data_IF_687438481621
#
_entry.id   IF_687438481621
#
_cell.length_a   1.000
_cell.length_b   1.000
_cell.length_c   1.000
_cell.angle_alpha   90.00
_cell.angle_beta   90.00
_cell.angle_gamma   90.00
#
_symmetry.space_group_name_H-M   'P 1'
#
loop_
_entity.id
_entity.type
_entity.pdbx_description
1 polymer ?
#
# COMPACT_ATOMS: atom_id res chain seq x y z
N UNK A 1 -16.44 6.17 -1.95
CA UNK A 1 -16.06 5.64 -0.91
C UNK A 1 -15.86 4.64 -1.44
N UNK A 2 -14.37 4.09 -0.73
CA UNK A 2 -13.78 2.72 -0.56
C UNK A 2 -13.99 1.91 0.62
N UNK A 3 -14.52 0.48 0.22
CA UNK A 3 -14.69 -0.38 1.69
C UNK A 3 -12.95 -0.81 1.79
N UNK A 4 -12.83 -0.54 2.97
CA UNK A 4 -11.38 -1.02 3.87
C UNK A 4 -11.70 -1.81 4.50
N UNK A 5 -11.00 -2.86 4.97
CA UNK A 5 -10.82 -4.34 5.93
C UNK A 5 -9.20 -4.02 6.49
N UNK A 6 -9.45 -4.10 7.60
CA UNK A 6 -7.56 -4.49 8.11
C UNK A 6 -7.86 -5.67 8.60
N UNK A 7 -6.95 -6.87 8.31
CA UNK A 7 -6.96 -8.22 8.98
C UNK A 7 -5.62 -8.77 9.29
N UNK A 8 -5.52 -9.67 10.44
CA UNK A 8 -4.64 -10.24 10.69
C UNK A 8 -4.18 -11.40 10.28
N UNK A 9 -3.50 -11.37 9.44
CA UNK A 9 -2.99 -12.76 8.27
C UNK A 9 -2.08 -14.01 9.62
N UNK A 10 -2.23 -15.77 9.55
CA UNK A 10 -1.52 -16.41 10.15
C UNK A 10 -1.67 -16.46 11.85
N UNK A 11 -3.08 -15.91 12.33
CA UNK A 11 -3.57 -16.22 13.37
C UNK A 11 -4.96 -16.60 13.44
N UNK A 12 -5.62 -16.54 14.64
CA UNK A 12 -7.35 -17.06 14.92
C UNK A 12 -7.35 -15.45 16.25
N UNK A 13 -5.86 -14.98 16.36
CA UNK A 13 -6.07 -14.05 17.26
C UNK A 13 -6.39 -12.70 16.54
N UNK A 14 -7.19 -11.65 17.26
CA UNK A 14 -6.71 -10.45 16.92
C UNK A 14 -5.75 -9.75 17.12
N UNK A 15 -4.94 -8.90 16.70
CA UNK A 15 -3.38 -8.26 17.76
C UNK A 15 -2.28 -9.09 17.37
N UNK A 16 -2.60 -10.22 16.95
CA UNK A 16 -1.72 -11.56 16.47
C UNK A 16 -1.74 -11.30 15.07
N UNK A 17 -0.69 -12.46 14.66
CA UNK A 17 0.03 -12.69 13.11
C UNK A 17 0.62 -11.28 12.05
N UNK A 18 0.13 -10.96 11.28
CA UNK A 18 0.62 -10.66 10.28
C UNK A 18 -0.54 -9.39 9.63
N UNK A 19 -1.01 -8.45 10.17
CA UNK A 19 -1.86 -7.39 9.35
C UNK A 19 -1.62 -6.70 8.25
N UNK A 20 -2.93 -6.72 7.07
CA UNK A 20 -2.91 -6.37 5.85
C UNK A 20 -4.21 -5.47 5.69
N UNK A 21 -3.78 -4.40 4.96
CA UNK A 21 -5.18 -3.78 4.29
C UNK A 21 -5.67 -4.25 3.30
N UNK A 22 -7.22 -4.23 2.91
CA UNK A 22 -7.53 -4.51 1.97
C UNK A 22 -8.35 -3.65 1.56
N UNK A 23 -8.38 -3.07 0.39
CA UNK A 23 -8.83 -2.13 -0.08
C UNK A 23 -10.06 -2.80 -1.17
N UNK A 24 -11.46 -2.76 -1.20
CA UNK A 24 -12.26 -3.31 -1.99
C UNK A 24 -13.18 -2.47 -2.88
N UNK A 25 -13.72 -2.52 -3.71
CA UNK A 25 -15.00 -1.51 -4.55
C UNK A 25 -13.84 -0.07 -4.73
N UNK A 26 -13.80 -0.11 -5.68
CA UNK A 26 -13.69 1.11 -6.51
C UNK A 26 -14.57 2.32 -7.34
N UNK A 27 -16.05 1.95 -7.20
CA UNK A 27 -16.96 1.99 -8.06
C UNK A 27 -17.14 3.69 -8.43
N UNK A 28 -16.43 4.21 -7.37
CA UNK A 28 -16.80 5.69 -7.02
C UNK A 28 -15.78 6.62 -7.47
N UNK A 29 -14.26 5.64 -7.77
CA UNK A 29 -13.11 6.37 -8.42
C UNK A 29 -13.31 6.61 -9.80
N UNK A 30 -12.77 7.94 -10.10
CA UNK A 30 -12.95 8.72 -11.64
C UNK A 30 -12.18 7.06 -12.62
N UNK A 31 -13.38 7.39 -13.75
CA UNK A 31 -11.93 6.25 -14.60
C UNK A 31 -11.05 6.90 -15.49
N UNK A 32 -10.54 8.15 -14.92
CA UNK A 32 -9.18 8.78 -15.50
C UNK A 32 -8.44 8.71 -14.47
N UNK A 33 -8.85 8.33 -13.33
CA UNK A 33 -7.47 8.22 -12.06
C UNK A 33 -6.38 7.00 -12.37
N UNK A 34 -5.27 7.41 -12.26
CA UNK A 34 -4.44 6.53 -12.50
C UNK A 34 -3.93 5.77 -11.08
N UNK A 35 -4.60 4.25 -11.19
CA UNK A 35 -5.01 3.60 -10.35
C UNK A 35 -3.67 3.09 -9.42
N UNK A 36 -2.28 3.31 -10.32
CA UNK A 36 -0.94 2.90 -9.19
C UNK A 36 -0.55 4.02 -8.50
N UNK A 37 -0.68 5.17 -9.20
CA UNK A 37 0.14 6.35 -8.53
C UNK A 37 -1.47 6.24 -7.17
N UNK A 38 -2.53 6.15 -7.13
CA UNK A 38 -3.74 6.48 -5.91
C UNK A 38 -3.70 5.29 -4.97
N UNK A 39 -3.22 3.97 -5.43
CA UNK A 39 -3.20 3.15 -4.66
C UNK A 39 -1.51 3.24 -3.77
N UNK A 40 -0.70 3.54 -4.18
CA UNK A 40 0.39 4.37 -3.55
C UNK A 40 -0.12 5.06 -2.66
N UNK A 41 -0.54 6.14 -3.15
CA UNK A 41 -1.46 7.11 -1.95
C UNK A 41 -1.84 6.65 -0.61
N UNK A 42 -3.22 5.45 -1.09
CA UNK A 42 -3.51 4.97 0.06
C UNK A 42 -2.84 4.06 0.63
N UNK A 43 -1.69 3.20 0.17
CA UNK A 43 -0.99 2.45 1.19
C UNK A 43 0.15 3.18 2.14
N UNK A 44 0.54 4.27 1.57
CA UNK A 44 0.99 5.54 2.32
C UNK A 44 0.51 5.97 3.26
N UNK A 45 -0.96 6.57 3.24
CA UNK A 45 -1.76 6.54 4.46
C UNK A 45 -1.76 5.92 5.74
N UNK A 46 -2.15 4.93 4.78
CA UNK A 46 -2.37 2.90 5.88
C UNK A 46 -1.04 2.77 6.58
N UNK A 47 0.05 3.22 5.79
CA UNK A 47 1.27 3.22 6.66
C UNK A 47 1.26 1.52 7.75
N UNK A 48 0.49 0.93 7.30
CA UNK A 48 1.37 -0.56 7.59
C UNK A 48 1.94 -1.19 6.76
N UNK A 49 2.48 -2.28 6.95
CA UNK A 49 3.06 -3.57 6.09
C UNK A 49 3.21 -3.33 4.81
N UNK A 50 1.75 -3.77 4.24
CA UNK A 50 1.36 -4.02 2.78
C UNK A 50 -0.14 -3.41 2.99
N UNK A 51 -0.51 -2.90 2.12
CA UNK A 51 -2.27 -2.32 1.48
C UNK A 51 -2.15 -3.80 0.18
N UNK A 52 -3.54 -4.37 0.10
CA UNK A 52 -3.83 -5.05 -1.33
C UNK A 52 -4.90 -4.23 -1.57
N UNK A 53 -4.74 -4.36 -2.89
CA UNK A 53 -6.09 -3.74 -4.09
C UNK A 53 -6.76 -4.69 -4.58
N UNK A 54 -8.15 -5.18 -4.53
CA UNK A 54 -8.56 -5.63 -5.43
C UNK A 54 -9.23 -5.22 -6.22
N UNK A 55 -9.87 -5.65 -7.82
CA UNK A 55 -10.48 -5.02 -9.20
C UNK A 55 -10.39 -6.12 -10.05
N UNK A 56 -11.96 -6.20 -10.43
CA UNK A 56 -12.39 -7.26 -10.87
C UNK A 56 -11.23 -7.87 -12.54
N UNK A 57 -11.37 -8.85 -12.59
CA UNK A 57 -10.55 -9.36 -13.77
C UNK A 57 -11.52 -9.43 -15.05
N UNK A 58 -10.51 -8.63 -16.14
CA UNK A 58 -10.93 -8.09 -17.58
C UNK A 58 -12.28 -9.07 -18.21
N UNK A 59 -12.20 -10.36 -18.28
CA UNK A 59 -13.12 -11.22 -18.87
C UNK A 59 -13.60 -12.11 -17.60
N UNK A 60 -14.13 -11.93 -16.72
CA UNK A 60 -14.67 -12.59 -15.61
C UNK A 60 -16.17 -12.75 -15.67
N UNK A 61 -17.34 -13.59 -16.46
CA UNK A 61 -17.86 -13.98 -15.74
C UNK A 61 -18.13 -14.49 -14.41
N UNK A 62 -16.91 -15.27 -13.78
CA UNK A 62 -16.76 -15.95 -13.04
C UNK A 62 -16.90 -15.08 -11.65
N UNK A 63 -17.30 -15.40 -10.65
CA UNK A 63 -17.14 -14.53 -9.12
C UNK A 63 -15.79 -15.39 -8.73
N UNK A 64 -15.06 -16.21 -8.93
CA UNK A 64 -13.57 -16.41 -8.08
C UNK A 64 -12.63 -16.04 -8.78
N UNK A 65 -12.43 -15.28 -9.94
CA UNK A 65 -11.31 -14.50 -10.62
C UNK A 65 -11.07 -12.92 -10.28
N UNK A 66 -10.14 -12.42 -9.87
CA UNK A 66 -9.61 -11.05 -9.57
C UNK A 66 -7.94 -10.62 -10.07
N UNK A 67 -8.18 -9.58 -10.21
CA UNK A 67 -6.51 -8.88 -9.87
C UNK A 67 -6.22 -8.08 -9.17
N UNK A 68 -5.28 -8.65 -8.39
CA UNK A 68 -4.43 -8.35 -7.16
C UNK A 68 -3.57 -7.59 -7.02
N UNK A 69 -3.28 -6.12 -6.45
CA UNK A 69 -1.92 -5.82 -6.26
C UNK A 69 -1.64 -5.07 -5.11
N UNK A 70 -0.24 -5.38 -4.54
CA UNK A 70 -0.38 -4.94 -3.27
C UNK A 70 1.03 -3.95 -3.31
N UNK A 71 0.79 -2.87 -2.13
CA UNK A 71 1.97 -1.56 -1.75
C UNK A 71 2.46 -1.70 -0.78
N UNK A 72 3.24 -1.33 -0.06
CA UNK A 72 3.90 -1.09 0.50
C UNK A 72 4.21 0.54 0.91
N UNK A 73 4.12 1.20 2.00
CA UNK A 73 3.99 2.98 2.05
C UNK A 73 4.93 3.35 1.16
N UNK A 74 6.01 3.03 0.74
CA UNK A 74 7.04 3.40 -0.17
C UNK A 74 7.21 2.66 -1.82
N UNK A 75 6.28 1.54 -2.47
CA UNK A 75 6.26 1.20 -3.64
C UNK A 75 4.91 -0.26 -3.81
N UNK A 76 5.43 -0.09 -4.95
CA UNK A 76 4.59 -1.73 -5.14
C UNK A 76 5.01 -2.98 -5.04
N UNK A 77 4.56 -4.25 -4.32
CA UNK A 77 5.36 -5.20 -4.36
C UNK A 77 4.94 -6.33 -5.44
N UNK A 78 6.02 -7.17 -5.94
CA UNK A 78 5.65 -8.49 -6.87
C UNK A 78 5.08 -9.27 -5.96
N UNK A 79 4.93 -9.69 -4.95
CA UNK A 79 3.90 -11.29 -4.56
C UNK A 79 4.26 -10.60 -2.91
N UNK A 80 2.92 -10.57 -2.31
CA UNK A 80 2.43 -10.64 -1.10
C UNK A 80 1.75 -11.65 -0.42
N UNK A 81 2.71 -12.80 0.23
CA UNK A 81 1.37 -13.70 0.75
C UNK A 81 0.41 -13.65 2.14
N UNK A 82 0.79 -12.73 3.28
CA UNK A 82 -0.27 -12.80 4.26
C UNK A 82 -1.12 -11.80 4.13
N UNK A 83 -1.07 -10.84 3.02
CA UNK A 83 -1.70 -9.65 1.73
C UNK A 83 -2.66 -10.70 1.25
N UNK A 84 -2.19 -11.39 0.36
CA UNK A 84 -3.38 -12.50 -0.65
C UNK A 84 -4.08 -13.41 0.12
N UNK A 85 -3.76 -13.80 1.94
CA UNK A 85 -4.56 -14.57 2.33
C UNK A 85 -5.58 -13.82 2.81
N UNK A 86 -5.46 -12.72 3.51
CA UNK A 86 -6.31 -11.61 4.22
C UNK A 86 -7.27 -11.26 3.05
N UNK A 87 -6.96 -10.58 1.88
CA UNK A 87 -7.70 -10.53 0.69
C UNK A 87 -8.52 -11.67 0.23
N UNK A 88 -8.06 -12.96 0.40
CA UNK A 88 -9.14 -14.21 0.08
C UNK A 88 -10.13 -14.23 1.56
N UNK A 89 -9.46 -13.95 2.65
CA UNK A 89 -10.80 -14.26 3.84
C UNK A 89 -11.41 -13.15 4.08
N UNK A 90 -11.23 -12.38 3.38
CA UNK A 90 -12.44 -10.89 3.24
C UNK A 90 -13.03 -11.65 1.48
N UNK A 91 -12.66 -11.57 1.07
CA UNK A 91 -13.70 -12.48 -0.15
C UNK A 91 -14.67 -13.40 0.38
N UNK A 92 -14.28 -14.33 0.76
CA UNK A 92 -14.75 -15.42 1.52
C UNK A 92 -15.73 -15.01 2.45
N UNK A 93 -15.57 -14.05 3.47
CA UNK A 93 -16.08 -13.67 4.56
C UNK A 93 -17.33 -12.84 3.95
N UNK A 94 -16.81 -11.95 3.11
CA UNK A 94 -18.02 -10.74 2.98
C UNK A 94 -18.45 -10.71 1.83
N UNK A 95 -17.75 -11.29 0.67
CA UNK A 95 -18.65 -11.73 -0.73
C UNK A 95 -19.09 -13.00 -1.35
N UNK A 96 -18.80 -14.03 -0.66
CA UNK A 96 -18.91 -15.31 -1.14
C UNK A 96 -19.59 -16.19 0.24
N UNK A 97 -19.88 -16.25 1.15
CA UNK A 97 -20.47 -16.70 1.94
C UNK A 97 -21.50 -18.12 1.89
N UNK A 98 -22.24 -17.51 0.84
CA UNK A 98 -23.37 -18.28 0.39
C UNK A 98 -22.87 -18.79 -0.71
N UNK A 99 -21.77 -18.98 -1.33
CA UNK A 99 -21.52 -19.74 -2.49
C UNK A 99 -20.40 -21.05 -2.59
N UNK A 100 -20.87 -21.67 -3.55
CA UNK A 100 -19.91 -22.67 -3.59
C UNK A 100 -18.31 -23.12 -3.69
N UNK A 101 -18.37 -21.60 -4.07
CA UNK A 101 -16.61 -21.73 -4.31
C UNK A 101 -15.72 -21.83 -3.09
N UNK A 102 -14.92 -22.74 -3.59
CA UNK A 102 -13.46 -23.32 -2.37
C UNK A 102 -12.39 -22.39 -3.09
N UNK A 103 -12.13 -22.11 -3.95
CA UNK A 103 -10.90 -21.92 -4.84
C UNK A 103 -11.01 -20.13 -5.40
N UNK A 104 -10.02 -19.34 -4.94
CA UNK A 104 -9.89 -17.68 -5.52
C UNK A 104 -8.64 -18.15 -6.39
N UNK A 105 -8.47 -17.22 -7.41
CA UNK A 105 -7.44 -17.06 -8.70
C UNK A 105 -7.46 -15.47 -8.42
N UNK A 106 -6.12 -15.08 -8.31
CA UNK A 106 -5.65 -13.84 -8.36
C UNK A 106 -4.78 -13.61 -9.57
N UNK A 107 -4.96 -12.54 -10.27
CA UNK A 107 -4.57 -12.06 -11.44
C UNK A 107 -3.07 -11.22 -10.88
N UNK A 108 -2.07 -11.00 -11.20
CA UNK A 108 -0.84 -10.26 -10.77
C UNK A 108 -0.20 -9.55 -11.97
N UNK A 109 0.34 -8.85 -11.33
CA UNK A 109 0.86 -7.83 -12.67
C UNK A 109 2.34 -8.81 -12.93
N UNK A 110 3.43 -9.43 -12.05
CA UNK A 110 4.44 -10.03 -12.14
C UNK A 110 4.48 -11.64 -11.69
N UNK A 111 3.76 -12.11 -11.11
CA UNK A 111 4.66 -13.45 -10.43
C UNK A 111 2.90 -14.25 -11.34
N UNK A 112 2.09 -13.53 -11.91
CA UNK A 112 1.06 -14.59 -12.64
C UNK A 112 -0.07 -15.02 -11.97
N UNK A 113 -0.73 -15.71 -11.82
CA UNK A 113 -1.62 -16.61 -10.93
C UNK A 113 -1.69 -16.78 -9.54
N UNK A 114 -2.13 -16.28 -8.66
CA UNK A 114 -2.14 -17.03 -7.00
C UNK A 114 -3.26 -17.66 -7.15
N UNK A 115 -3.31 -19.08 -6.07
CA UNK A 115 -4.30 -19.76 -5.87
C UNK A 115 -4.32 -19.45 -4.73
N UNK A 116 -5.91 -19.44 -4.04
CA UNK A 116 -6.01 -19.16 -2.73
C UNK A 116 -7.04 -20.28 -2.47
N UNK A 117 -7.04 -21.49 -1.75
CA UNK A 117 -7.95 -22.45 -1.67
C UNK A 117 -8.44 -22.70 -0.03
N UNK A 118 -10.12 -22.60 0.21
CA UNK A 118 -10.93 -23.13 1.46
C UNK A 118 -10.01 -24.13 1.99
N UNK A 119 -9.32 -24.47 2.78
CA UNK A 119 -8.94 -26.34 3.30
C UNK A 119 -10.27 -26.93 3.99
N UNK A 120 -11.08 -25.86 4.61
CA UNK A 120 -12.16 -26.32 5.35
C UNK A 120 -12.99 -25.41 5.98
N UNK A 121 -14.12 -25.88 6.94
CA UNK A 121 -15.07 -24.69 7.25
C UNK A 121 -14.73 -24.03 8.71
N UNK A 122 -13.39 -24.26 8.96
CA UNK A 122 -12.69 -23.11 10.03
C UNK A 122 -12.24 -22.41 9.50
N UNK A 123 -12.37 -22.03 8.60
CA UNK A 123 -11.52 -20.69 7.75
C UNK A 123 -10.31 -20.78 7.96
N UNK A 124 -9.29 -22.39 7.48
CA UNK A 124 -8.45 -22.26 7.22
C UNK A 124 -8.25 -22.30 5.65
N UNK A 125 -7.23 -21.49 5.16
CA UNK A 125 -7.03 -21.37 4.05
C UNK A 125 -5.39 -21.63 3.81
N UNK A 126 -5.00 -22.10 2.10
CA UNK A 126 -4.05 -22.56 1.58
C UNK A 126 -3.52 -21.38 0.33
N UNK A 127 -2.69 -20.91 0.63
CA UNK A 127 -1.72 -20.39 -0.29
C UNK A 127 -0.77 -21.44 -0.75
N UNK A 128 -0.31 -21.41 -2.05
CA UNK A 128 0.48 -22.31 -3.18
C UNK A 128 1.68 -21.43 -3.28
N UNK A 129 2.90 -21.82 -3.20
CA UNK A 129 4.15 -21.15 -3.90
C UNK A 129 5.40 -22.06 -4.13
N UNK A 130 6.01 -21.39 -4.70
CA UNK A 130 7.12 -22.42 -5.31
C UNK A 130 8.57 -22.47 -3.78
N UNK A 131 8.90 -23.85 -3.72
CA UNK A 131 10.07 -24.37 -2.72
C UNK A 131 10.76 -23.68 -2.44
N UNK A 132 11.58 -23.11 -1.43
CA UNK A 132 12.77 -22.83 -1.63
C UNK A 132 13.84 -23.37 -0.65
N UNK A 133 14.51 -23.83 -1.90
CA UNK A 133 15.91 -24.74 -1.59
C UNK A 133 17.32 -23.79 -0.95
N UNK A 134 17.58 -23.46 0.63
CA UNK A 134 18.45 -23.31 0.85
C UNK A 134 19.93 -24.43 0.89
N UNK A 135 20.37 -23.45 0.43
CA UNK A 135 22.15 -24.28 0.72
C UNK A 135 23.26 -23.59 1.66
N UNK A 136 23.75 -24.81 1.98
CA UNK A 136 24.87 -24.57 3.09
C UNK A 136 25.71 -23.31 2.39
N UNK A 137 26.08 -22.26 3.17
CA UNK A 137 27.72 -21.72 2.76
C UNK A 137 28.01 -21.20 4.35
N UNK A 138 29.68 -21.07 3.90
CA UNK A 138 30.16 -20.22 4.68
C UNK A 138 30.41 -18.44 4.53
N UNK A 139 30.19 -17.70 5.73
CA UNK A 139 30.47 -16.57 6.22
C UNK A 139 31.36 -16.16 6.48
N UNK A 140 32.13 -15.59 6.89
CA UNK A 140 33.13 -14.59 7.26
C UNK A 140 33.04 -14.51 8.69
N UNK A 141 33.97 -14.98 9.38
CA UNK A 141 33.65 -14.76 10.82
C UNK A 141 33.37 -13.34 11.49
N UNK A 142 34.01 -12.32 11.08
CA UNK A 142 33.68 -11.10 11.02
C UNK A 142 32.00 -10.70 10.67
N UNK A 143 31.62 -11.09 9.60
CA UNK A 143 30.36 -11.03 8.60
C UNK A 143 29.14 -11.72 10.31
N UNK A 144 29.79 -12.35 10.83
CA UNK A 144 28.98 -13.50 11.37
C UNK A 144 28.91 -12.73 12.92
N UNK A 145 29.80 -11.97 13.29
CA UNK A 145 30.03 -11.58 14.60
C UNK A 145 29.20 -10.43 14.47
N UNK A 146 29.57 -9.58 13.58
CA UNK A 146 28.74 -8.22 13.01
C UNK A 146 27.00 -9.06 13.06
N UNK A 147 26.68 -9.55 12.38
CA UNK A 147 25.02 -10.49 12.59
C UNK A 147 24.62 -11.06 13.74
N UNK A 148 25.92 -11.31 15.20
CA UNK A 148 25.39 -11.56 16.45
C UNK A 148 25.41 -10.32 16.88
N UNK A 149 26.42 -9.26 16.82
CA UNK A 149 26.23 -7.85 17.51
C UNK A 149 24.81 -6.94 16.82
N UNK A 150 24.37 -7.09 16.32
CA UNK A 150 23.38 -6.33 15.90
C UNK A 150 22.20 -6.68 16.06
N UNK A 151 21.76 -8.35 16.16
CA UNK A 151 20.61 -9.04 16.75
C UNK A 151 20.69 -9.41 17.94
N UNK A 152 21.71 -8.90 18.71
CA UNK A 152 21.79 -9.69 19.78
C UNK A 152 21.93 -11.33 19.88
N UNK A 153 22.66 -11.73 19.02
CA UNK A 153 22.56 -13.66 19.42
C UNK A 153 23.40 -13.79 20.08
N UNK A 154 23.43 -14.51 21.02
CA UNK A 154 23.84 -15.11 22.08
C UNK A 154 24.07 -16.64 21.68
N UNK A 155 23.54 -17.44 21.28
CA UNK A 155 22.87 -19.02 21.01
C UNK A 155 23.68 -19.31 20.31
N UNK A 156 24.24 -20.90 19.93
CA UNK A 156 25.28 -21.01 19.27
C UNK A 156 24.50 -21.38 18.00
N UNK A 157 25.05 -21.40 17.04
CA UNK A 157 25.19 -21.28 15.67
C UNK A 157 25.21 -22.52 15.39
N UNK A 158 24.36 -23.49 14.69
CA UNK A 158 24.61 -24.77 14.25
C UNK A 158 24.74 -24.96 12.99
N UNK A 159 24.02 -24.10 11.88
CA UNK A 159 24.20 -23.71 10.61
C UNK A 159 23.48 -22.88 9.89
N UNK A 160 24.20 -22.19 8.87
CA UNK A 160 24.04 -21.40 7.84
C UNK A 160 23.59 -21.80 6.69
N UNK A 161 22.29 -21.55 5.88
CA UNK A 161 22.67 -21.41 4.71
C UNK A 161 21.52 -20.37 3.79
N UNK A 162 21.92 -19.97 2.48
CA UNK A 162 21.59 -19.53 1.33
C UNK A 162 20.33 -19.54 0.63
N UNK A 163 18.99 -19.48 0.55
CA UNK A 163 18.41 -19.62 -0.30
C UNK A 163 18.38 -18.08 -1.40
N UNK A 164 18.74 -18.30 -2.41
CA UNK A 164 19.52 -17.40 -3.41
C UNK A 164 18.36 -16.99 -4.14
N UNK A 165 17.04 -17.59 -4.38
CA UNK A 165 16.15 -17.77 -5.00
C UNK A 165 14.76 -16.43 -4.33
N UNK A 166 15.04 -17.13 -3.13
CA UNK A 166 13.97 -16.15 -2.16
C UNK A 166 14.76 -14.87 -1.68
N UNK A 167 16.38 -15.06 -1.61
CA UNK A 167 17.51 -13.85 -1.05
C UNK A 167 17.54 -13.87 0.33
N UNK A 168 17.28 -15.51 1.18
CA UNK A 168 17.08 -15.25 2.21
C UNK A 168 18.17 -16.01 2.68
N UNK A 169 19.07 -15.51 3.67
CA UNK A 169 19.93 -16.26 4.60
C UNK A 169 19.12 -16.96 5.91
N UNK A 170 19.43 -18.03 6.07
CA UNK A 170 18.86 -19.16 6.93
C UNK A 170 20.19 -19.06 8.33
N UNK A 171 19.81 -18.47 9.07
CA UNK A 171 20.76 -19.30 10.60
C UNK A 171 20.25 -19.72 11.53
N UNK A 172 20.15 -21.20 11.60
CA UNK A 172 19.79 -22.39 13.16
C UNK A 172 20.51 -21.96 13.56
N UNK A 173 19.83 -21.43 14.95
CA UNK A 173 20.39 -21.31 16.24
C UNK A 173 19.96 -22.59 17.20
N UNK A 174 20.73 -22.45 18.15
CA UNK A 174 20.55 -23.85 19.27
C UNK A 174 18.99 -23.59 19.87
N UNK A 175 18.86 -22.25 20.24
CA UNK A 175 17.40 -21.79 20.46
C UNK A 175 16.68 -20.22 19.79
N UNK A 176 15.70 -20.02 20.18
CA UNK A 176 15.19 -18.37 20.05
C UNK A 176 14.45 -18.27 21.10
N UNK A 177 15.26 -17.03 21.29
CA UNK A 177 14.56 -16.08 22.47
C UNK A 177 14.32 -14.50 22.40
N UNK A 178 13.62 -13.91 23.16
CA UNK A 178 13.11 -12.81 23.40
C UNK A 178 14.22 -11.57 23.57
N UNK A 179 15.69 -11.74 23.67
CA UNK A 179 17.08 -10.82 24.04
C UNK A 179 17.23 -10.95 22.32
N UNK A 180 16.56 -11.52 21.36
CA UNK A 180 16.90 -11.62 19.97
C UNK A 180 16.36 -9.89 19.35
N UNK A 181 16.96 -8.87 19.38
CA UNK A 181 16.30 -7.59 18.55
C UNK A 181 17.17 -7.31 17.55
N UNK A 182 16.45 -7.01 16.65
CA UNK A 182 17.27 -5.39 15.69
C UNK A 182 17.36 -4.51 16.15
N UNK A 183 18.68 -3.99 15.82
CA UNK A 183 19.56 -2.78 16.06
C UNK A 183 19.32 -2.12 14.22
N UNK A 184 18.76 -0.87 14.89
CA UNK A 184 18.43 -0.28 13.20
C UNK A 184 19.46 -0.13 12.40
N UNK A 185 20.94 -0.44 12.62
CA UNK A 185 21.96 0.23 11.49
C UNK A 185 22.05 -1.58 11.03
N UNK A 186 21.57 -2.82 10.73
CA UNK A 186 21.57 -4.10 10.67
C UNK A 186 21.49 -3.94 8.58
N UNK A 187 21.22 -2.66 7.80
CA UNK A 187 21.67 -2.69 6.57
C UNK A 187 23.04 -2.40 6.50
N UNK A 188 24.07 -2.00 7.64
CA UNK A 188 25.21 -1.56 6.99
C UNK A 188 25.91 -3.39 7.12
N UNK A 189 25.97 -4.02 7.17
CA UNK A 189 26.23 -5.37 7.32
C UNK A 189 26.52 -5.08 5.67
N UNK A 190 28.08 -5.67 5.67
CA UNK A 190 28.88 -5.44 4.23
C UNK A 190 29.11 -7.34 3.95
N UNK A 191 28.01 -8.09 3.72
CA UNK A 191 28.34 -9.38 2.75
C UNK A 191 29.36 -9.12 1.53
N UNK A 192 30.26 -10.65 1.70
CA UNK A 192 30.88 -11.02 0.07
C UNK A 192 30.42 -10.49 -0.65
N UNK A 193 30.65 -9.84 -2.18
CA UNK A 193 30.36 -9.73 -3.10
C UNK A 193 29.34 -10.75 -3.95
N UNK A 194 30.08 -12.04 -3.82
CA UNK A 194 29.58 -13.19 -3.98
C UNK A 194 28.07 -13.73 -3.68
N UNK A 195 27.71 -12.99 -2.52
CA UNK A 195 26.68 -13.25 -1.36
C UNK A 195 25.63 -12.11 -1.73
N UNK A 196 25.92 -10.90 -1.19
CA UNK A 196 25.11 -9.58 -1.04
C UNK A 196 24.20 -9.23 -2.01
N UNK A 197 24.61 -9.74 -3.44
CA UNK A 197 23.10 -9.53 -4.29
C UNK A 197 22.00 -10.38 -4.11
N UNK A 198 22.26 -11.38 -3.44
CA UNK A 198 21.37 -12.68 -2.80
C UNK A 198 20.45 -12.35 -1.12
N UNK A 199 21.02 -11.35 -0.44
CA UNK A 199 20.23 -11.32 0.65
C UNK A 199 19.58 -9.74 0.55
N UNK A 200 18.38 -10.69 1.51
CA UNK A 200 17.26 -9.25 1.33
C UNK A 200 16.44 -9.71 2.88
N UNK A 201 16.87 -10.32 3.60
CA UNK A 201 16.96 -10.64 4.70
C UNK A 201 17.60 -12.10 5.39
N UNK A 202 17.01 -11.96 6.98
CA UNK A 202 17.93 -13.01 7.66
C UNK A 202 16.91 -13.53 8.38
N UNK A 203 16.86 -15.10 8.29
CA UNK A 203 15.58 -15.71 9.08
C UNK A 203 16.57 -16.17 10.28
N UNK A 204 15.95 -16.41 11.38
CA UNK A 204 16.31 -17.34 13.03
C UNK A 204 15.29 -18.32 12.87
N UNK A 205 15.86 -19.20 13.20
CA UNK A 205 15.39 -20.38 13.10
C UNK A 205 16.11 -21.70 14.43
N UNK A 206 15.27 -22.19 15.18
CA UNK A 206 15.68 -23.46 16.16
C UNK A 206 14.45 -24.52 15.74
N UNK A 207 14.74 -25.74 16.20
CA UNK A 207 13.69 -26.72 16.88
C UNK A 207 12.94 -25.86 17.82
N UNK A 208 11.29 -26.33 18.07
CA UNK A 208 10.24 -26.17 18.98
C UNK A 208 10.71 -27.23 19.94
N UNK A 209 10.58 -26.74 21.12
CA UNK A 209 10.51 -27.01 22.96
C UNK A 209 9.07 -27.65 22.97
N UNK A 210 8.15 -27.37 22.28
CA UNK A 210 6.94 -27.89 22.22
C UNK A 210 6.67 -28.49 20.82
N UNK A 211 7.06 -29.96 20.50
CA UNK A 211 6.92 -30.48 19.47
C UNK A 211 5.77 -31.17 19.04
N UNK A 212 5.01 -31.05 19.98
CA UNK A 212 3.26 -31.78 19.83
C UNK A 212 2.78 -30.91 19.27
N UNK A 213 2.72 -29.55 18.92
CA UNK A 213 1.90 -28.15 18.53
C UNK A 213 2.91 -27.45 17.36
N UNK A 214 3.97 -27.59 17.42
CA UNK A 214 4.78 -26.73 16.80
C UNK A 214 6.20 -27.49 16.44
N UNK A 215 6.30 -27.54 15.18
CA UNK A 215 8.10 -27.99 14.76
C UNK A 215 9.24 -27.77 14.97
N UNK A 216 8.79 -26.15 14.94
CA UNK A 216 9.95 -24.91 14.62
C UNK A 216 9.70 -23.99 14.99
N UNK A 217 10.66 -22.89 15.43
CA UNK A 217 10.66 -21.71 15.69
C UNK A 217 11.35 -20.67 14.71
N UNK A 218 10.70 -19.62 14.12
CA UNK A 218 11.51 -18.76 13.55
C UNK A 218 11.28 -17.42 13.92
N UNK A 219 12.37 -16.40 13.38
CA UNK A 219 12.49 -14.81 13.23
C UNK A 219 12.80 -14.60 11.77
N UNK A 220 12.14 -13.45 11.65
CA UNK A 220 12.71 -13.30 10.23
C UNK A 220 12.70 -11.23 10.20
N UNK A 221 13.76 -11.28 9.66
CA UNK A 221 14.44 -9.32 9.43
C UNK A 221 14.73 -8.77 8.27
N UNK A 222 14.25 -7.94 8.11
CA UNK A 222 14.41 -7.56 6.69
C UNK A 222 14.52 -6.41 6.18
N UNK A 223 15.26 -5.58 7.15
CA UNK A 223 15.74 -4.15 7.14
C UNK A 223 16.10 -3.90 5.70
N UNK A 224 16.61 -4.34 4.52
CA UNK A 224 16.65 -3.95 3.53
C UNK A 224 15.77 -3.96 2.51
N UNK A 225 14.58 -4.23 2.78
CA UNK A 225 13.06 -4.04 2.65
C UNK A 225 12.17 -2.70 3.34
N UNK A 226 13.01 -1.97 3.85
CA UNK A 226 12.76 -0.99 5.24
C UNK A 226 11.71 -1.60 6.37
N UNK A 227 11.52 -2.98 6.81
CA UNK A 227 11.20 -3.63 7.87
C UNK A 227 12.47 -4.14 8.63
N UNK A 228 12.44 -3.96 10.34
CA UNK A 228 13.09 -4.14 10.77
C UNK A 228 13.25 -5.80 11.15
N UNK A 229 11.79 -6.04 11.36
CA UNK A 229 11.46 -7.50 11.73
C UNK A 229 10.17 -7.58 11.05
N UNK A 230 9.26 -8.54 10.08
CA UNK A 230 8.42 -8.76 9.40
C UNK A 230 7.12 -10.12 10.81
N UNK A 231 5.97 -9.56 11.12
CA UNK A 231 5.51 -10.22 12.07
C UNK A 231 5.05 -11.79 11.27
N UNK A 232 5.21 -12.13 10.39
CA UNK A 232 4.77 -13.37 9.81
C UNK A 232 4.71 -13.66 8.07
N UNK A 233 5.93 -14.11 7.83
CA UNK A 233 6.93 -14.54 6.69
C UNK A 233 6.03 -15.78 5.87
N UNK A 234 5.54 -15.60 4.88
CA UNK A 234 5.06 -16.55 4.25
C UNK A 234 6.23 -16.96 3.56
N UNK A 235 7.03 -16.01 2.73
CA UNK A 235 8.02 -16.55 1.47
C UNK A 235 9.45 -16.93 2.54
N UNK A 236 9.42 -16.62 3.61
CA UNK A 236 10.47 -17.10 4.58
C UNK A 236 9.98 -18.68 4.99
N UNK A 237 8.65 -19.26 5.28
CA UNK A 237 8.09 -20.58 5.42
C UNK A 237 8.24 -21.46 4.16
N UNK A 238 8.79 -21.20 3.13
CA UNK A 238 8.51 -21.55 1.83
C UNK A 238 10.01 -22.11 1.99
N UNK A 239 10.99 -21.66 2.48
CA UNK A 239 12.56 -22.06 2.77
C UNK A 239 12.66 -22.79 4.33
N UNK A 240 12.05 -22.45 5.36
CA UNK A 240 11.77 -23.38 6.65
C UNK A 240 11.49 -24.47 6.05
N UNK A 241 10.31 -24.70 5.84
CA UNK A 241 9.42 -25.83 5.28
C UNK A 241 10.64 -27.06 4.48
N UNK A 242 11.56 -26.56 3.80
CA UNK A 242 12.38 -27.21 3.24
C UNK A 242 13.58 -27.69 3.55
N UNK A 243 13.67 -27.28 4.44
CA UNK A 243 14.96 -27.01 6.05
C UNK A 243 14.56 -27.86 7.03
N UNK A 244 13.33 -27.81 7.84
CA UNK A 244 13.16 -28.59 8.68
C UNK A 244 12.69 -29.99 8.25
N UNK A 245 12.02 -29.95 6.96
CA UNK A 245 11.61 -31.35 6.35
C UNK A 245 12.58 -32.48 6.43
N UNK A 246 13.82 -31.87 5.90
CA UNK A 246 15.06 -32.43 5.65
C UNK A 246 15.42 -33.07 7.05
N UNK A 247 15.28 -32.40 7.79
CA UNK A 247 15.70 -32.56 9.67
C UNK A 247 15.07 -33.55 10.10
N UNK A 248 13.49 -32.83 10.21
CA UNK A 248 12.54 -33.77 11.15
C UNK A 248 11.79 -34.84 10.65
N UNK A 249 12.77 -34.80 9.38
CA UNK A 249 11.60 -36.40 8.39
C UNK A 249 10.51 -36.17 8.08
N UNK A 250 9.87 -35.00 7.88
CA UNK A 250 8.32 -34.66 7.99
C UNK A 250 7.61 -34.00 7.01
N UNK A 251 6.59 -34.29 5.84
CA UNK A 251 6.11 -33.84 4.85
C UNK A 251 5.29 -32.64 5.30
N UNK A 252 4.67 -32.53 6.20
CA UNK A 252 3.65 -31.63 7.19
C UNK A 252 4.40 -31.18 8.05
N UNK A 253 4.65 -29.63 8.56
CA UNK A 253 5.73 -29.28 9.54
C UNK A 253 4.37 -28.19 10.13
N UNK A 254 4.70 -28.19 11.17
CA UNK A 254 3.63 -26.61 11.79
C UNK A 254 4.99 -25.55 12.58
N UNK A 255 5.19 -24.42 11.82
CA UNK A 255 5.72 -23.32 12.08
C UNK A 255 5.16 -21.90 13.15
N UNK A 256 5.74 -22.00 14.09
CA UNK A 256 5.98 -20.33 15.01
C UNK A 256 6.51 -19.35 14.73
N UNK A 257 6.31 -18.33 14.01
CA UNK A 257 7.11 -16.84 13.93
C UNK A 257 7.41 -16.07 15.27
N UNK A 258 7.91 -15.88 16.04
CA UNK A 258 7.97 -15.41 17.01
C UNK A 258 8.69 -14.11 17.35
N UNK A 259 7.95 -13.40 16.30
CA UNK A 259 7.93 -11.98 16.32
C UNK A 259 7.21 -11.12 18.02
N UNK A 260 7.13 -9.97 17.90
CA UNK A 260 6.39 -9.78 18.90
C UNK A 260 5.12 -9.95 18.75
N UNK A 261 4.28 -9.70 17.47
CA UNK A 261 2.91 -10.75 17.16
C UNK A 261 2.51 -11.82 17.37
N UNK A 262 3.50 -12.66 16.75
CA UNK A 262 3.92 -14.16 17.08
C UNK A 262 2.78 -14.61 15.92
N UNK A 263 2.53 -15.90 15.41
CA UNK A 263 1.91 -16.23 14.58
C UNK A 263 2.26 -17.77 13.74
N UNK A 264 1.39 -18.46 13.46
CA UNK A 264 1.13 -20.23 12.89
C UNK A 264 1.14 -20.40 11.76
N UNK A 265 1.92 -20.71 11.23
CA UNK A 265 1.95 -21.25 9.31
C UNK A 265 2.35 -22.99 9.41
N UNK A 266 1.37 -23.71 9.11
CA UNK A 266 1.35 -24.69 8.63
C UNK A 266 2.37 -25.11 7.02
N UNK A 267 2.86 -25.75 6.79
CA UNK A 267 3.61 -26.04 5.75
C UNK A 267 3.33 -27.38 4.98
N UNK A 268 3.28 -27.99 3.88
CA UNK A 268 3.11 -29.23 3.40
C UNK A 268 4.13 -28.83 2.11
N UNK A 269 4.76 -29.69 2.37
CA UNK A 269 5.84 -29.90 0.89
C UNK A 269 5.35 -31.21 -0.04
N UNK A 270 4.89 -30.46 -1.42
CA UNK A 270 4.63 -31.08 -2.60
C UNK A 270 6.16 -31.42 -3.31
N UNK A 271 7.23 -32.68 -2.93
CA UNK A 271 7.91 -32.94 -3.52
C UNK A 271 8.41 -32.52 -5.17
N UNK A 272 6.72 -33.45 -5.67
CA UNK A 272 6.77 -33.81 -6.90
C UNK A 272 6.36 -32.82 -7.63
N UNK A 273 6.12 -31.58 -7.33
CA UNK A 273 5.58 -30.52 -8.11
C UNK A 273 6.24 -29.35 -7.98
N UNK A 274 7.24 -29.30 -6.52
CA UNK A 274 8.82 -28.73 -6.24
C UNK A 274 7.80 -27.54 -5.13
N UNK A 275 6.75 -27.34 -4.58
CA UNK A 275 5.50 -26.19 -4.33
C UNK A 275 5.52 -26.74 -2.47
N UNK A 276 5.22 -25.95 -2.16
CA UNK A 276 4.96 -25.37 -0.35
C UNK A 276 3.53 -24.99 -0.45
N UNK A 277 2.91 -25.52 0.18
CA UNK A 277 1.55 -25.53 0.36
C UNK A 277 1.82 -24.77 1.94
N UNK A 278 1.18 -23.76 2.19
CA UNK A 278 1.09 -22.57 3.53
C UNK A 278 -0.48 -22.71 3.39
N UNK A 279 -0.72 -22.61 4.94
CA UNK A 279 -2.20 -22.97 5.26
C UNK A 279 -1.63 -22.00 6.56
N UNK A 280 -3.22 -20.81 6.83
CA UNK A 280 -3.46 -20.42 7.64
C UNK A 280 -4.75 -20.01 8.03
N UNK A 281 -5.09 -19.43 8.75
CA UNK A 281 -5.92 -18.49 9.25
C UNK A 281 -5.98 -17.47 9.42
N UNK A 282 -6.96 -16.42 9.10
CA UNK A 282 -7.00 -14.72 9.21
C UNK A 282 -7.58 -14.01 9.69
N UNK A 283 -8.06 -12.94 10.21
CA UNK A 283 -9.23 -12.62 11.46
C UNK A 283 -9.48 -11.24 11.08
N UNK A 284 -10.19 -11.20 10.18
CA UNK A 284 -10.70 -9.53 10.34
C UNK A 284 -11.18 -8.36 12.08
N UNK A 285 -10.03 -7.34 11.91
CA UNK A 285 -9.71 -6.55 13.25
C UNK A 285 -10.87 -5.69 12.80
N UNK A 286 -10.99 -5.11 11.95
CA UNK A 286 -11.48 -3.69 11.50
C UNK A 286 -11.98 -3.71 10.04
N UNK A 287 -12.92 -3.08 9.67
CA UNK A 287 -14.27 -3.28 8.63
C UNK A 287 -14.63 -1.24 8.71
N UNK A 288 -14.47 -0.69 7.38
CA UNK A 288 -14.90 0.93 7.21
C UNK A 288 -15.26 0.98 6.21
N UNK A 289 -14.72 2.10 5.68
CA UNK A 289 -14.97 3.00 4.49
C UNK A 289 -14.09 4.01 4.45
N UNK A 290 -12.81 3.81 3.45
CA UNK A 290 -12.14 5.51 3.05
C UNK A 290 -13.44 6.32 2.02
N UNK A 291 -12.77 7.62 2.86
CA UNK A 291 -13.75 8.60 1.96
C UNK A 291 -12.58 9.43 1.05
N UNK A 292 -12.57 9.18 -0.17
CA UNK A 292 -11.78 9.50 -1.18
C UNK A 292 -12.03 10.56 -1.86
N UNK A 293 -13.21 11.77 -1.73
CA UNK A 293 -13.41 13.12 -1.69
C UNK A 293 -13.92 13.33 -0.47
N UNK A 294 -13.25 14.66 -0.10
CA UNK A 294 -13.92 15.59 0.56
C UNK A 294 -15.25 16.53 -0.44
N UNK A 295 -16.59 15.81 -0.42
CA UNK A 295 -17.62 16.76 -0.40
C UNK A 295 -17.17 17.69 1.36
N UNK A 296 -16.34 18.89 0.75
CA UNK A 296 -16.42 19.65 2.26
C UNK A 296 -18.17 19.61 1.77
N UNK A 297 -18.80 19.28 2.69
CA UNK A 297 -20.36 20.04 3.58
C UNK A 297 -19.28 20.56 4.89
N UNK A 298 -18.76 21.89 4.01
CA UNK A 298 -19.14 22.95 4.81
C UNK A 298 -19.99 23.77 4.66
N UNK A 299 -21.01 23.65 5.58
CA UNK A 299 -22.54 23.73 6.14
C UNK A 299 -23.01 23.40 4.47
N UNK A 300 -24.23 22.66 4.96
CA UNK A 300 -25.74 22.96 4.74
C UNK A 300 -25.99 24.15 3.88
N UNK A 301 -25.67 24.40 2.65
CA UNK A 301 -26.42 25.58 1.74
C UNK A 301 -26.15 25.95 0.48
N UNK A 302 -27.16 25.20 0.04
CA UNK A 302 -27.48 26.02 -1.66
C UNK A 302 -26.34 25.59 -2.30
N UNK A 303 -26.92 24.62 -3.68
CA UNK A 303 -26.20 24.81 -5.16
C UNK A 303 -25.54 25.65 -5.64
N UNK A 304 -23.98 25.90 -5.29
CA UNK A 304 -22.91 26.79 -6.51
C UNK A 304 -22.04 27.64 -5.62
N UNK A 305 -21.93 27.33 -4.73
CA UNK A 305 -20.43 27.85 -3.37
C UNK A 305 -19.29 27.05 -3.44
N UNK A 306 -18.37 28.10 -3.79
CA UNK A 306 -16.92 27.23 -3.70
C UNK A 306 -16.02 27.86 -2.64
N UNK A 307 -15.10 27.30 -2.34
CA UNK A 307 -14.19 28.09 -1.66
C UNK A 307 -12.44 27.79 -1.98
N UNK A 308 -11.74 28.56 -1.65
CA UNK A 308 -10.40 28.24 -1.82
C UNK A 308 -9.25 29.16 -1.55
N UNK A 309 -8.00 28.97 -1.92
CA UNK A 309 -6.55 30.21 -1.54
C UNK A 309 -6.85 31.02 -2.98
N UNK A 310 -6.61 32.24 -2.62
CA UNK A 310 -6.91 33.44 -3.73
C UNK A 310 -5.17 34.59 -3.54
N UNK A 311 -4.86 34.65 -4.67
CA UNK A 311 -4.04 35.17 -5.07
C UNK A 311 -4.06 36.11 -6.21
N UNK A 312 -3.04 36.76 -6.86
CA UNK A 312 -3.52 37.69 -8.00
C UNK A 312 -2.20 37.16 -8.23
N UNK A 313 -2.82 38.18 -10.04
CA UNK A 313 -1.16 38.08 -11.26
C UNK A 313 -1.57 39.26 -11.56
N UNK A 314 -0.03 39.68 -12.51
CA UNK A 314 -0.21 40.55 -13.38
C UNK A 314 -0.77 39.78 -14.75
N UNK A 315 -1.65 40.46 -15.27
CA UNK A 315 -2.14 40.44 -16.24
C UNK A 315 -1.25 41.30 -17.64
N UNK A 316 -0.15 40.42 -18.29
CA UNK A 316 0.61 40.56 -19.13
C UNK A 316 0.10 41.06 -20.57
N UNK A 317 0.15 41.91 -21.19
CA UNK A 317 0.06 42.53 -22.53
C UNK A 317 -0.25 41.21 -23.46
N UNK A 318 -0.72 40.34 -23.93
CA UNK A 318 -1.38 39.21 -24.81
C UNK A 318 -2.55 38.66 -24.31
N UNK A 319 -2.86 37.57 -25.11
CA UNK A 319 -4.26 36.72 -25.16
C UNK A 319 -4.16 35.80 -23.49
N UNK A 320 -4.87 36.19 -22.59
CA UNK A 320 -5.51 34.95 -21.96
C UNK A 320 -6.02 33.49 -22.31
N UNK A 321 -5.98 32.65 -21.64
CA UNK A 321 -6.63 31.63 -22.18
C UNK A 321 -8.10 31.21 -22.50
N UNK A 322 -8.59 32.64 -22.30
CA UNK A 322 -10.05 32.34 -22.69
C UNK A 322 -9.57 33.14 -24.08
N UNK A 323 -8.62 33.63 -24.89
CA UNK A 323 -8.61 34.27 -26.24
C UNK A 323 -8.91 35.91 -26.27
N UNK A 324 -8.80 36.66 -25.23
CA UNK A 324 -9.23 37.88 -25.14
C UNK A 324 -8.28 38.81 -24.07
N UNK A 325 -8.08 40.08 -24.18
CA UNK A 325 -7.01 40.69 -23.89
C UNK A 325 -7.67 41.50 -23.03
N UNK A 326 -7.09 41.49 -21.55
CA UNK A 326 -7.32 42.33 -20.64
C UNK A 326 -6.30 43.01 -19.54
N UNK A 327 -6.57 43.78 -18.66
CA UNK A 327 -5.68 44.79 -17.95
C UNK A 327 -5.85 44.52 -16.31
N UNK A 328 -4.74 44.86 -15.78
CA UNK A 328 -4.78 44.77 -13.85
C UNK A 328 -5.89 45.76 -13.39
N UNK A 329 -6.59 46.45 -13.93
CA UNK A 329 -7.81 47.25 -13.71
C UNK A 329 -8.99 46.65 -13.58
N UNK A 330 -9.06 45.71 -14.81
CA UNK A 330 -10.46 45.03 -14.93
C UNK A 330 -10.72 43.97 -13.63
N UNK A 331 -11.80 43.60 -13.77
CA UNK A 331 -12.75 42.99 -12.84
C UNK A 331 -12.29 41.23 -13.19
N UNK A 332 -11.45 41.02 -13.05
CA UNK A 332 -11.06 39.55 -13.70
C UNK A 332 -10.12 38.63 -13.31
N UNK A 333 -10.36 37.18 -13.93
CA UNK A 333 -10.12 35.99 -12.90
C UNK A 333 -9.72 35.08 -13.72
N UNK A 334 -8.34 34.25 -13.77
CA UNK A 334 -8.05 33.37 -13.66
C UNK A 334 -8.39 31.82 -13.12
N UNK A 335 -9.12 31.06 -13.36
CA UNK A 335 -9.64 30.15 -12.35
C UNK A 335 -8.85 29.08 -12.74
N UNK A 336 -8.79 27.73 -11.20
CA UNK A 336 -7.50 26.55 -11.58
C UNK A 336 -7.81 25.65 -12.72
N UNK A 337 -6.85 25.15 -13.00
CA UNK A 337 -6.64 24.06 -14.47
C UNK A 337 -7.98 22.99 -14.03
N UNK A 338 -8.21 22.12 -12.34
CA UNK A 338 -8.82 21.29 -12.49
C UNK A 338 -10.35 21.50 -12.37
N UNK A 339 -10.99 22.96 -12.48
CA UNK A 339 -12.30 22.83 -12.89
C UNK A 339 -12.09 23.20 -14.30
N UNK A 340 -11.31 24.46 -14.91
CA UNK A 340 -11.62 25.07 -16.10
C UNK A 340 -11.16 24.06 -16.96
N UNK A 341 -10.27 23.36 -16.90
CA UNK A 341 -10.02 21.89 -18.11
C UNK A 341 -11.25 21.00 -18.25
N UNK A 342 -11.98 20.68 -17.40
CA UNK A 342 -13.05 19.84 -17.50
C UNK A 342 -14.16 20.52 -18.36
N UNK A 343 -14.40 21.93 -18.91
CA UNK A 343 -14.93 22.63 -19.61
C UNK A 343 -14.49 23.30 -20.90
N UNK A 344 -12.98 22.30 -21.47
CA UNK A 344 -12.66 22.46 -22.52
C UNK A 344 -12.55 21.85 -23.62
N UNK A 345 -13.53 22.09 -24.96
CA UNK A 345 -13.88 20.94 -25.40
C UNK A 345 -12.35 20.99 -26.48
N UNK A 346 -11.81 19.65 -26.80
CA UNK A 346 -10.82 19.53 -27.71
C UNK A 346 -9.39 20.27 -27.37
N UNK A 347 -9.70 20.09 -25.94
CA UNK A 347 -8.06 20.46 -25.24
C UNK A 347 -7.60 22.55 -25.77
N UNK A 348 -8.55 22.89 -27.11
CA UNK A 348 -8.45 24.21 -27.47
C UNK A 348 -9.29 25.56 -25.89
N UNK A 349 -8.07 26.33 -25.10
CA UNK A 349 -8.52 26.80 -24.24
C UNK A 349 -9.59 28.17 -24.52
N UNK A 350 -9.86 28.64 -25.42
CA UNK A 350 -9.83 29.68 -26.10
C UNK A 350 -11.88 29.17 -26.38
N UNK A 351 -12.27 27.95 -26.41
CA UNK A 351 -13.38 27.46 -27.09
C UNK A 351 -14.23 26.60 -25.50
N UNK A 352 -13.17 27.28 -24.46
CA UNK A 352 -13.93 27.11 -22.72
C UNK A 352 -15.65 26.96 -22.41
N UNK A 353 -16.12 26.77 -22.40
CA UNK A 353 -17.87 27.25 -21.97
C UNK A 353 -17.98 28.09 -20.42
N UNK A 354 -16.83 27.77 -19.90
CA UNK A 354 -16.63 28.97 -18.80
C UNK A 354 -15.92 30.40 -18.66
N UNK A 355 -15.17 30.34 -20.15
CA UNK A 355 -14.78 31.52 -20.28
C UNK A 355 -16.02 33.22 -20.33
N UNK A 356 -15.76 33.84 -20.05
CA UNK A 356 -16.85 35.13 -20.22
C UNK A 356 -17.97 35.29 -19.14
N UNK A 357 -17.99 33.67 -18.32
CA UNK A 357 -18.67 33.73 -17.22
C UNK A 357 -18.86 34.30 -16.18
N UNK A 358 -19.18 34.88 -15.28
CA UNK A 358 -19.10 35.74 -13.92
C UNK A 358 -19.20 35.15 -12.20
N UNK A 359 -17.97 35.12 -11.76
CA UNK A 359 -18.42 34.67 -10.64
C UNK A 359 -18.69 35.56 -9.32
N UNK A 360 -18.92 35.48 -8.01
CA UNK A 360 -19.22 36.66 -7.19
C UNK A 360 -18.07 35.59 -6.00
N UNK A 361 -17.01 36.76 -5.73
CA UNK A 361 -16.02 36.56 -4.95
C UNK A 361 -16.01 37.55 -3.45
N UNK A 362 -15.98 36.54 -2.10
CA UNK A 362 -15.96 36.94 -1.20
C UNK A 362 -14.97 36.78 -0.34
N UNK A 363 -14.05 37.89 0.00
CA UNK A 363 -13.21 37.64 0.64
C UNK A 363 -12.42 38.36 1.67
N UNK A 364 -11.18 38.40 3.01
CA UNK A 364 -11.70 38.90 4.31
C UNK A 364 -11.95 40.09 4.25
N UNK A 365 -11.74 40.89 3.34
CA UNK A 365 -12.08 42.84 3.21
C UNK A 365 -13.21 42.95 2.20
N UNK A 366 -13.76 42.39 1.73
CA UNK A 366 -14.54 42.74 0.94
C UNK A 366 -15.10 41.91 -0.93
N UNK A 367 -16.17 41.95 -1.57
CA UNK A 367 -16.50 41.31 -2.55
C UNK A 367 -16.41 41.49 -3.50
N UNK A 368 -16.33 41.08 -4.32
CA UNK A 368 -15.80 41.75 -6.07
C UNK A 368 -16.54 40.03 -7.25
N UNK A 369 -17.90 41.06 -8.35
CA UNK A 369 -18.06 40.09 -9.11
C UNK A 369 -16.52 40.38 -10.18
N UNK A 370 -16.77 39.18 -10.64
CA UNK A 370 -15.57 39.06 -11.46
C UNK A 370 -15.38 38.15 -12.63
N UNK A 371 -15.24 38.62 -13.98
CA UNK A 371 -15.44 37.38 -14.89
C UNK A 371 -14.21 36.75 -15.41
N UNK A 372 -14.66 35.37 -15.64
CA UNK A 372 -13.21 34.38 -16.02
C UNK A 372 -12.70 34.61 -17.29
N UNK A 373 -11.37 34.79 -17.21
CA UNK A 373 -10.89 34.94 -18.52
C UNK A 373 -9.35 34.59 -18.74
N UNK A 374 -9.25 33.82 -17.67
CA UNK A 374 -8.12 32.99 -17.73
C UNK A 374 -8.01 31.84 -16.94
N UNK A 375 -6.79 31.09 -17.29
CA UNK A 375 -6.13 29.77 -16.69
C UNK A 375 -4.95 29.82 -15.85
N UNK A 376 -5.85 29.21 -14.05
CA UNK A 376 -4.78 29.11 -13.55
C UNK A 376 -4.14 27.42 -13.42
N UNK A 377 -2.84 27.26 -13.80
CA UNK A 377 -2.18 25.73 -13.74
C UNK A 377 -1.62 25.67 -12.28
N UNK A 378 -1.42 26.25 -11.67
CA UNK A 378 -0.75 26.65 -10.08
C UNK A 378 -1.69 26.32 -9.12
N UNK A 379 -3.06 26.57 -9.41
CA UNK A 379 -3.71 26.92 -7.88
C UNK A 379 -4.47 25.65 -8.36
N UNK A 380 -4.67 25.61 -6.71
CA UNK A 380 -5.24 24.44 -5.80
C UNK A 380 -6.75 24.33 -6.48
N UNK A 381 -7.30 23.32 -6.52
CA UNK A 381 -9.04 22.97 -6.75
C UNK A 381 -9.92 24.05 -5.38
N UNK A 382 -10.66 24.63 -5.93
CA UNK A 382 -11.59 25.95 -5.56
C UNK A 382 -10.83 27.46 -5.55
N UNK A 383 -9.32 27.37 -5.89
CA UNK A 383 -8.26 28.61 -5.93
C UNK A 383 -8.75 29.45 -7.22
N UNK A 384 -8.64 30.60 -6.98
CA UNK A 384 -8.26 31.91 -7.74
C UNK A 384 -7.14 32.25 -7.99
N UNK A 385 -7.30 33.09 -9.48
CA UNK A 385 -5.80 33.86 -9.12
C UNK A 385 -6.75 35.60 -9.83
N UNK A 386 -6.61 36.58 -9.46
CA UNK A 386 -7.55 37.56 -9.15
C UNK A 386 -6.59 38.60 -10.11
N UNK A 387 -6.94 39.79 -10.90
CA UNK A 387 -6.45 40.75 -11.13
C UNK A 387 -6.11 41.45 -9.89
N UNK A 388 -4.82 42.75 -9.86
CA UNK A 388 -4.82 43.40 -8.77
C UNK A 388 -5.90 44.27 -8.29
N UNK A 389 -6.68 44.75 -9.39
CA UNK A 389 -7.89 45.58 -9.14
C UNK A 389 -9.27 44.55 -8.20
N UNK A 390 -9.33 43.42 -8.50
CA UNK A 390 -10.49 42.48 -7.81
C UNK A 390 -9.55 42.09 -6.62
N UNK A 391 -8.14 41.75 -6.60
CA UNK A 391 -7.45 41.28 -5.51
C UNK A 391 -7.59 42.11 -4.43
N UNK A 392 -7.42 43.80 -4.58
CA UNK A 392 -7.14 44.83 -3.53
C UNK A 392 -8.75 45.02 -2.74
N UNK A 393 -9.75 44.44 -3.72
CA UNK A 393 -11.32 44.77 -3.28
C UNK A 393 -11.27 43.66 -2.45
N UNK A 394 -11.01 42.14 -2.27
CA UNK A 394 -11.16 41.24 -2.22
C UNK A 394 -10.22 41.03 -0.61
N UNK A 395 -8.79 41.57 -0.84
CA UNK A 395 -8.26 41.32 0.01
C UNK A 395 -7.72 42.45 0.86
N UNK A 396 -8.28 43.62 0.43
CA UNK A 396 -7.61 45.19 0.74
C UNK A 396 -6.32 45.44 0.35
N UNK A 397 -5.07 45.08 0.13
CA UNK A 397 -3.53 45.17 -0.21
C UNK A 397 -3.33 44.17 -0.77
N UNK A 398 -2.18 44.13 -2.04
CA UNK A 398 -1.43 43.33 -2.57
C UNK A 398 -0.10 42.55 -1.86
N UNK A 399 -0.16 43.34 -0.84
CA UNK A 399 1.24 42.91 -0.14
C UNK A 399 0.89 41.50 0.86
N UNK A 400 -0.45 41.58 1.20
CA UNK A 400 -1.21 40.32 1.80
C UNK A 400 -0.34 38.89 1.26
N UNK A 401 -0.60 39.08 -0.64
CA UNK A 401 -0.26 38.41 -1.25
C UNK A 401 -0.84 37.02 -1.67
N UNK A 402 -1.74 36.56 -0.42
CA UNK A 402 -2.33 35.11 -0.51
C UNK A 402 -3.73 35.45 0.48
N UNK A 403 -4.99 35.42 0.39
CA UNK A 403 -6.12 35.06 1.39
C UNK A 403 -7.08 33.87 0.61
N UNK A 404 -7.71 33.67 2.06
CA UNK A 404 -8.95 32.78 1.51
C UNK A 404 -9.93 33.84 1.24
N UNK A 405 -11.06 32.97 0.15
CA UNK A 405 -11.95 33.27 0.11
C UNK A 405 -13.06 32.26 -0.47
N UNK A 406 -14.52 32.87 -0.53
CA UNK A 406 -15.41 31.73 -0.98
C UNK A 406 -16.40 32.49 -2.20
N UNK A 407 -16.81 31.49 -3.25
CA UNK A 407 -17.26 32.37 -4.53
C UNK A 407 -18.31 32.04 -4.65
N UNK A 408 -19.36 32.29 -5.72
CA UNK A 408 -20.49 31.42 -6.10
C UNK A 408 -20.42 31.84 -8.17
N UNK A 409 -21.13 30.92 -8.47
CA UNK A 409 -21.64 31.36 -10.12
C UNK A 409 -22.32 32.10 -9.77
N UNK A 410 -22.51 33.59 -11.13
CA UNK A 410 -23.70 34.49 -10.95
C UNK A 410 -24.44 33.72 -12.36
#
# INVERSE_FOLDING_TARGET
MISIYTVDSFTREIFKGNPAAICTSFRDVPSSTDLDIFFQQIATEMNISETAFITKANDSSSNSRYFLQWFTPTNEVDLCGHATLATAHVLFEEFLQNSSIDELIFETKKVGELKVKKCDNQGRLQLDFPMGDPQSIDLDNQILNEIKSKLNITQDIITIQLCKRTKKLLIHLSSIDDNIKPQQNLTEIQFDQSIQPFIRGIILTSKSTIPTTTDFISRYFAPWNGILEDPVTGSAHTVLAVYWSRILNKSVLNGYQKSARGGHVECELDMKNQRVLLRGHAVTVMQGQLQISRDRACWSGKSGSYSGRCTYYHVHVGLTACGTQHGDHEYIVAMNSAQIDLHTPNKNPNHNSLCGRRIQVNGPRGSAEVQIVDRCPGCPYGGLDLSPAAFRTVAGNLDVGVVHVTWNWK
#
